data_IF_883486069658
#
_entry.id   IF_883486069658
#
_cell.length_a   1.000
_cell.length_b   1.000
_cell.length_c   1.000
_cell.angle_alpha   90.00
_cell.angle_beta   90.00
_cell.angle_gamma   90.00
#
_symmetry.space_group_name_H-M   'P 1'
#
loop_
_entity.id
_entity.type
_entity.pdbx_description
1 polymer ?
#
# COMPACT_ATOMS: atom_id res chain seq x y z
N UNK A 1 59.77 -38.03 24.16
CA UNK A 1 59.23 -36.96 23.03
C UNK A 1 57.66 -37.23 22.85
N UNK A 2 57.01 -36.29 23.01
CA UNK A 2 55.67 -36.21 23.40
C UNK A 2 54.78 -35.61 22.30
N UNK A 3 54.28 -36.37 21.39
CA UNK A 3 53.93 -35.32 20.40
C UNK A 3 52.66 -35.97 20.14
N UNK A 4 51.95 -35.80 21.26
CA UNK A 4 50.20 -36.46 21.09
C UNK A 4 49.25 -35.37 21.48
N UNK A 5 49.68 -34.02 22.25
CA UNK A 5 48.86 -33.20 22.45
C UNK A 5 48.56 -32.00 21.33
N UNK A 6 48.93 -32.08 20.06
CA UNK A 6 48.12 -31.50 18.65
C UNK A 6 47.52 -32.14 18.04
N UNK A 7 46.95 -33.22 18.48
CA UNK A 7 45.89 -34.29 17.20
C UNK A 7 44.62 -33.86 17.74
N UNK A 8 44.16 -33.27 19.17
CA UNK A 8 42.82 -32.93 19.76
C UNK A 8 42.25 -31.52 18.93
N UNK A 9 43.18 -30.12 18.90
CA UNK A 9 42.93 -29.06 18.87
C UNK A 9 42.54 -29.31 17.18
N UNK A 10 43.61 -29.63 16.88
CA UNK A 10 43.23 -29.77 14.97
C UNK A 10 41.52 -30.34 14.73
N UNK A 11 41.31 -31.34 15.64
CA UNK A 11 39.79 -31.53 15.37
C UNK A 11 38.58 -30.83 15.64
N UNK A 12 39.17 -29.67 16.60
CA UNK A 12 38.26 -28.70 17.32
C UNK A 12 38.13 -27.79 16.57
N UNK A 13 39.31 -27.23 15.94
CA UNK A 13 38.80 -25.68 15.16
C UNK A 13 37.99 -26.05 13.90
N UNK A 14 37.34 -27.14 13.53
CA UNK A 14 36.24 -27.00 12.39
C UNK A 14 34.99 -27.31 13.11
N UNK A 15 34.92 -27.40 14.47
CA UNK A 15 33.52 -27.58 15.15
C UNK A 15 33.39 -25.79 15.44
N UNK A 16 34.74 -25.12 16.32
CA UNK A 16 34.31 -24.41 16.09
C UNK A 16 34.07 -23.13 15.37
N UNK A 17 34.64 -22.92 13.96
CA UNK A 17 34.20 -22.35 12.72
C UNK A 17 32.82 -22.91 12.69
N UNK A 18 32.78 -23.68 12.32
CA UNK A 18 30.93 -24.28 11.98
C UNK A 18 30.30 -24.01 13.23
N UNK A 19 30.57 -23.80 14.32
CA UNK A 19 29.18 -22.76 15.46
C UNK A 19 30.00 -21.64 15.12
N UNK A 20 30.80 -20.93 14.70
CA UNK A 20 30.72 -19.52 14.86
C UNK A 20 30.28 -19.05 13.25
N UNK A 21 30.09 -19.83 12.30
CA UNK A 21 29.49 -19.30 11.08
C UNK A 21 28.01 -19.46 11.63
N UNK A 22 27.56 -20.65 12.13
CA UNK A 22 25.90 -20.94 12.73
C UNK A 22 25.25 -19.31 13.60
N UNK A 23 26.89 -18.92 14.26
CA UNK A 23 26.42 -17.99 15.01
C UNK A 23 26.35 -16.68 14.29
N UNK A 24 27.21 -16.49 13.34
CA UNK A 24 26.55 -15.01 12.73
C UNK A 24 25.70 -15.26 11.63
N UNK A 25 25.26 -16.59 10.66
CA UNK A 25 23.98 -16.76 10.44
C UNK A 25 23.06 -16.84 10.95
N UNK A 26 22.93 -17.30 12.02
CA UNK A 26 21.01 -16.63 12.81
C UNK A 26 21.45 -15.44 13.47
N UNK A 27 22.50 -14.39 13.62
CA UNK A 27 22.11 -13.05 13.90
C UNK A 27 21.76 -12.35 12.77
N UNK A 28 22.64 -12.80 11.34
CA UNK A 28 21.96 -12.38 10.08
C UNK A 28 20.05 -12.30 9.65
N UNK A 29 19.97 -13.56 9.87
CA UNK A 29 18.46 -13.89 9.96
C UNK A 29 17.39 -13.90 10.85
N UNK A 30 17.70 -12.85 12.06
CA UNK A 30 17.20 -12.51 12.94
C UNK A 30 17.10 -10.90 13.25
N UNK A 31 18.28 -10.51 12.67
CA UNK A 31 18.31 -8.82 12.47
C UNK A 31 17.07 -8.88 10.84
N UNK A 32 17.37 -9.74 9.94
CA UNK A 32 16.38 -9.31 8.49
C UNK A 32 14.91 -9.56 9.14
N UNK A 33 14.74 -10.89 9.83
CA UNK A 33 13.19 -10.85 10.43
C UNK A 33 12.68 -9.48 11.57
N UNK A 34 13.53 -9.01 12.31
CA UNK A 34 13.37 -7.65 13.21
C UNK A 34 13.16 -6.99 12.13
N UNK A 35 14.01 -6.12 11.30
CA UNK A 35 13.38 -5.56 10.04
C UNK A 35 12.35 -5.71 9.13
N UNK A 36 12.07 -7.03 8.75
CA UNK A 36 10.73 -6.67 8.13
C UNK A 36 9.51 -7.08 9.17
N UNK A 37 9.99 -7.28 10.40
CA UNK A 37 8.35 -6.84 11.56
C UNK A 37 8.45 -5.25 11.63
N UNK A 38 9.20 -5.08 11.71
CA UNK A 38 9.44 -3.10 11.69
C UNK A 38 8.86 -2.55 10.64
N UNK A 39 9.31 -3.23 9.38
CA UNK A 39 8.19 -2.75 7.88
C UNK A 39 6.79 -2.97 8.07
N UNK A 40 6.45 -3.61 9.18
CA UNK A 40 5.19 -3.97 8.99
C UNK A 40 4.48 -3.32 9.96
N UNK A 41 5.06 -3.11 11.16
CA UNK A 41 4.52 -1.89 11.94
C UNK A 41 4.18 -0.71 10.82
N UNK A 42 5.35 -0.44 10.14
CA UNK A 42 5.17 1.05 9.48
C UNK A 42 3.79 1.06 8.31
N UNK A 43 3.58 -0.50 7.93
CA UNK A 43 2.28 -0.56 7.24
C UNK A 43 1.19 -0.37 7.84
N UNK A 44 1.32 -0.61 8.97
CA UNK A 44 -0.01 -0.41 10.15
C UNK A 44 -0.09 0.56 9.77
N UNK A 45 0.75 1.83 9.88
CA UNK A 45 0.55 3.56 10.22
C UNK A 45 0.05 4.07 8.85
N UNK A 46 0.91 3.51 7.37
CA UNK A 46 0.88 3.53 6.39
C UNK A 46 -1.41 3.63 6.03
N UNK A 47 -1.34 2.60 6.36
CA UNK A 47 -3.09 1.96 6.03
C UNK A 47 -3.74 2.78 6.93
N UNK A 48 -3.77 3.17 8.34
CA UNK A 48 -3.94 4.39 9.32
C UNK A 48 -4.18 5.90 8.65
N UNK A 49 -3.20 5.92 8.17
CA UNK A 49 -3.27 7.77 7.75
C UNK A 49 -4.13 7.25 6.06
N UNK A 50 -4.35 6.60 5.23
CA UNK A 50 -4.99 7.01 4.05
C UNK A 50 -5.89 6.48 4.68
N UNK A 51 -6.52 5.71 5.64
CA UNK A 51 -8.41 5.84 5.91
C UNK A 51 -9.00 7.07 6.44
N UNK A 52 -7.49 7.52 7.32
CA UNK A 52 -7.84 9.22 7.80
C UNK A 52 -7.82 10.00 6.67
N UNK A 53 -7.27 10.23 5.53
CA UNK A 53 -7.53 10.84 4.47
C UNK A 53 -8.61 10.55 3.72
N UNK A 54 -8.82 9.56 3.41
CA UNK A 54 -10.52 9.05 2.70
C UNK A 54 -11.57 8.94 3.95
N UNK A 55 -11.97 9.10 5.14
CA UNK A 55 -12.30 9.31 5.54
C UNK A 55 -12.94 10.59 5.74
N UNK A 56 -11.96 11.59 5.68
CA UNK A 56 -12.07 13.00 5.62
C UNK A 56 -12.67 13.30 4.48
N UNK A 57 -11.99 13.00 3.55
CA UNK A 57 -12.25 13.43 1.97
C UNK A 57 -13.85 12.92 1.84
N UNK A 58 -14.08 11.94 2.25
CA UNK A 58 -15.68 11.27 1.83
C UNK A 58 -16.55 12.19 2.76
N UNK A 59 -16.32 12.60 3.94
CA UNK A 59 -16.91 13.32 5.02
C UNK A 59 -17.10 14.78 4.08
N UNK A 60 -16.42 15.26 3.97
CA UNK A 60 -16.43 16.61 3.06
C UNK A 60 -17.22 16.50 1.57
N UNK A 61 -16.99 15.63 1.03
CA UNK A 61 -17.90 15.60 -0.19
C UNK A 61 -19.06 15.00 0.19
N UNK A 62 -19.43 14.26 0.86
CA UNK A 62 -21.16 14.13 1.60
C UNK A 62 -21.87 15.42 1.95
N UNK A 63 -21.02 16.09 2.97
CA UNK A 63 -21.81 17.38 3.21
C UNK A 63 -22.02 18.55 2.07
N UNK A 64 -21.38 18.48 0.98
CA UNK A 64 -21.70 19.02 0.02
C UNK A 64 -22.95 18.97 -0.86
N UNK A 65 -23.05 17.61 -0.89
CA UNK A 65 -24.25 16.54 -1.41
C UNK A 65 -24.81 16.81 -0.62
N UNK A 66 -25.38 16.40 0.51
CA UNK A 66 -26.28 16.54 1.49
C UNK A 66 -26.60 17.42 2.31
N UNK A 67 -25.89 18.21 2.32
CA UNK A 67 -26.01 19.29 3.68
C UNK A 67 -26.09 20.82 3.27
N UNK A 68 -25.73 21.19 1.41
CA UNK A 68 -25.67 21.76 0.79
C UNK A 68 -24.68 22.93 1.02
N UNK A 69 -23.49 22.17 1.44
CA UNK A 69 -21.80 23.29 1.81
C UNK A 69 -22.03 23.66 0.32
N UNK A 70 -21.35 24.40 0.14
CA UNK A 70 -20.78 25.24 -1.15
C UNK A 70 -19.31 24.57 -1.28
N UNK A 71 -19.14 24.08 -2.84
CA UNK A 71 -17.86 23.24 -2.77
C UNK A 71 -16.65 24.29 -2.95
N UNK A 72 -15.88 24.04 -2.44
CA UNK A 72 -14.77 25.14 -2.47
C UNK A 72 -13.45 24.30 -3.17
N UNK A 73 -12.98 24.85 -3.99
CA UNK A 73 -11.58 24.28 -4.96
C UNK A 73 -10.40 24.30 -4.45
N UNK A 74 -10.31 24.74 -3.35
CA UNK A 74 -9.29 25.17 -2.10
C UNK A 74 -9.04 23.94 -1.02
N UNK A 75 -10.43 23.76 -0.78
CA UNK A 75 -10.39 22.66 0.30
C UNK A 75 -10.43 21.08 -0.81
N UNK A 76 -11.02 21.10 -1.86
CA UNK A 76 -10.49 19.52 -2.92
C UNK A 76 -9.12 19.78 -3.31
N UNK A 77 -8.09 20.71 -3.76
CA UNK A 77 -6.82 20.71 -3.96
C UNK A 77 -6.14 20.07 -2.78
N UNK A 78 -6.71 20.62 -1.41
CA UNK A 78 -5.88 20.30 0.49
C UNK A 78 -6.02 18.69 0.19
N UNK A 79 -7.24 17.97 -0.29
CA UNK A 79 -7.17 16.71 -0.35
C UNK A 79 -6.20 16.14 -1.32
N UNK A 80 -6.30 16.47 -2.40
CA UNK A 80 -5.57 16.03 -3.49
C UNK A 80 -4.05 15.95 -2.92
N UNK A 81 -3.35 17.00 -2.57
CA UNK A 81 -2.85 17.18 -1.85
C UNK A 81 -2.13 16.07 -0.44
N UNK A 82 -3.05 15.96 0.24
CA UNK A 82 -2.78 15.02 1.12
C UNK A 82 -2.31 13.42 0.44
N UNK A 83 -3.52 13.39 -0.68
CA UNK A 83 -3.08 11.91 -1.29
C UNK A 83 -1.56 11.94 -1.83
N UNK A 84 -0.90 13.14 -2.45
CA UNK A 84 0.11 13.15 -3.06
C UNK A 84 1.18 12.53 -2.02
N UNK A 85 0.82 13.57 -0.68
CA UNK A 85 2.21 13.49 0.42
C UNK A 85 2.14 12.78 0.61
N UNK A 86 1.02 11.57 1.14
CA UNK A 86 0.81 10.04 1.43
C UNK A 86 1.45 9.10 0.71
N UNK A 87 1.65 8.86 -0.77
CA UNK A 87 2.00 8.61 -1.79
C UNK A 87 3.59 8.90 -1.86
N UNK A 88 3.92 10.16 -1.99
CA UNK A 88 5.44 10.19 -1.63
C UNK A 88 6.40 9.38 -1.02
N UNK A 89 6.01 9.17 0.35
CA UNK A 89 6.70 7.87 0.98
C UNK A 89 6.62 6.34 0.36
N UNK A 90 5.01 6.27 0.01
CA UNK A 90 4.56 5.28 -0.38
C UNK A 90 5.32 4.45 -1.63
N UNK A 91 5.84 4.61 -2.51
CA UNK A 91 6.77 3.71 -3.73
C UNK A 91 8.22 3.36 -3.34
N UNK A 92 8.69 3.80 -2.29
CA UNK A 92 9.69 3.57 -1.42
C UNK A 92 9.49 2.55 -0.34
N UNK A 93 8.30 2.66 0.40
CA UNK A 93 7.52 1.44 1.08
C UNK A 93 7.01 0.07 0.10
N UNK A 94 6.82 0.34 -0.96
CA UNK A 94 6.44 -0.69 -2.01
C UNK A 94 7.59 -1.51 -2.25
N UNK A 95 9.21 -0.77 -2.64
CA UNK A 95 10.19 -1.36 -3.12
C UNK A 95 10.94 -2.10 -1.98
N UNK A 96 10.75 -1.98 -0.46
CA UNK A 96 11.01 -2.37 0.56
C UNK A 96 10.76 -3.75 1.10
N UNK A 97 9.16 -3.80 0.59
CA UNK A 97 8.10 -4.80 0.64
C UNK A 97 8.63 -5.77 -0.60
N UNK A 98 8.81 -4.97 -1.75
CA UNK A 98 9.20 -6.33 -2.80
C UNK A 98 10.55 -7.12 -2.43
N UNK A 99 11.61 -5.98 -1.93
CA UNK A 99 13.17 -6.91 -1.65
C UNK A 99 12.47 -7.61 -0.08
N UNK A 100 12.10 -7.74 1.09
CA UNK A 100 11.83 -8.68 1.77
C UNK A 100 11.24 -9.87 1.36
N UNK A 101 10.12 -9.82 0.35
CA UNK A 101 9.47 -10.96 -0.58
C UNK A 101 10.24 -11.70 -1.24
N UNK A 102 10.98 -10.78 -2.03
CA UNK A 102 12.17 -11.36 -2.63
C UNK A 102 13.29 -12.49 -1.59
N UNK A 103 13.47 -12.04 -0.59
CA UNK A 103 14.27 -12.80 0.53
C UNK A 103 13.63 -13.65 0.84
N UNK A 104 12.27 -13.89 0.84
CA UNK A 104 11.76 -15.25 1.44
C UNK A 104 10.96 -14.93 2.59
N UNK A 105 11.03 -13.52 3.09
CA UNK A 105 9.95 -12.98 4.37
C UNK A 105 8.60 -12.45 3.26
N UNK A 106 7.75 -13.42 4.67
CA UNK A 106 6.12 -12.79 4.48
C UNK A 106 5.82 -11.63 5.45
N UNK A 107 5.67 -10.20 4.60
CA UNK A 107 5.40 -8.72 4.74
C UNK A 107 3.81 -9.09 5.69
N UNK A 108 3.75 -8.71 6.83
CA UNK A 108 2.44 -8.33 7.51
C UNK A 108 2.21 -7.14 7.04
N UNK A 109 0.68 -7.72 6.22
CA UNK A 109 -0.10 -6.15 5.71
C UNK A 109 0.01 -5.49 4.65
N UNK A 110 1.50 -6.19 3.52
CA UNK A 110 1.80 -5.58 2.27
C UNK A 110 0.62 -5.37 1.71
N UNK A 111 -0.60 -6.86 1.27
CA UNK A 111 -1.70 -6.54 0.98
C UNK A 111 -2.27 -5.04 0.78
N UNK A 112 -2.85 -4.86 2.24
CA UNK A 112 -3.35 -3.84 2.57
C UNK A 112 -2.87 -2.70 2.12
N UNK A 113 -1.32 -2.62 2.51
CA UNK A 113 -1.10 -1.35 2.18
C UNK A 113 -0.49 -1.36 0.46
N UNK A 114 -0.79 -2.04 0.15
CA UNK A 114 -0.70 -2.11 -1.50
C UNK A 114 -2.17 -1.58 -2.12
N UNK A 115 -3.10 -2.00 -1.65
CA UNK A 115 -4.67 -1.47 -2.19
C UNK A 115 -4.89 -0.21 -1.44
N UNK A 116 -4.65 0.39 -0.72
CA UNK A 116 -4.25 1.61 -0.33
C UNK A 116 -3.37 2.81 -0.99
N UNK A 117 -2.36 2.07 -1.50
CA UNK A 117 -1.51 3.05 -2.88
C UNK A 117 -2.57 2.91 -3.97
N UNK A 118 -2.92 1.91 -4.45
CA UNK A 118 -3.84 1.69 -5.43
C UNK A 118 -4.91 2.65 -5.58
N UNK A 119 -5.76 2.64 -4.50
CA UNK A 119 -6.85 3.41 -3.95
C UNK A 119 -6.79 5.09 -4.28
N UNK A 120 -5.27 5.53 -3.49
CA UNK A 120 -4.91 6.33 -3.62
C UNK A 120 -4.53 7.07 -4.43
N UNK A 121 -3.67 6.08 -5.90
CA UNK A 121 -3.38 6.57 -7.14
C UNK A 121 -4.68 6.53 -8.44
N UNK A 122 -6.05 5.61 -7.82
CA UNK A 122 -7.36 6.29 -8.42
C UNK A 122 -7.68 7.64 -8.68
N UNK A 123 -7.94 7.94 -7.08
CA UNK A 123 -8.88 9.12 -6.27
C UNK A 123 -7.91 10.31 -7.04
N UNK A 124 -6.21 10.26 -7.49
CA UNK A 124 -5.66 11.38 -8.48
C UNK A 124 -5.62 11.02 -10.00
N UNK A 125 -5.74 10.40 -10.41
CA UNK A 125 -6.48 9.79 -11.67
C UNK A 125 -6.84 10.50 -12.22
N UNK A 126 -7.30 11.80 -13.22
CA UNK A 126 -7.94 12.63 -13.67
C UNK A 126 -9.08 12.02 -14.58
N UNK A 127 -10.62 12.32 -14.47
CA UNK A 127 -11.48 11.27 -14.92
C UNK A 127 -11.33 10.97 -16.75
N UNK A 128 -10.67 11.93 -17.42
CA UNK A 128 -10.32 12.18 -18.59
C UNK A 128 -9.23 10.84 -19.11
N UNK A 129 -8.25 10.36 -17.63
CA UNK A 129 -7.56 9.62 -18.14
C UNK A 129 -8.01 8.25 -17.75
N UNK A 130 -9.12 8.14 -16.62
CA UNK A 130 -9.21 7.10 -15.99
C UNK A 130 -10.54 6.15 -17.00
N UNK A 131 -11.55 6.98 -17.87
CA UNK A 131 -12.45 6.63 -19.28
C UNK A 131 -11.59 6.45 -20.44
N UNK A 132 -10.17 6.36 -20.24
CA UNK A 132 -10.03 6.15 -21.77
C UNK A 132 -9.63 4.66 -22.32
N UNK A 133 -10.09 3.71 -21.46
CA UNK A 133 -10.23 2.38 -21.93
C UNK A 133 -11.22 2.35 -22.62
N UNK A 134 -10.95 1.76 -23.71
CA UNK A 134 -12.60 1.78 -24.77
C UNK A 134 -13.74 0.94 -23.98
N UNK A 135 -13.14 -0.27 -23.70
CA UNK A 135 -14.73 -0.57 -22.51
C UNK A 135 -15.60 0.61 -22.05
N UNK A 136 -14.98 1.07 -21.11
CA UNK A 136 -15.60 2.53 -20.59
C UNK A 136 -16.46 4.00 -21.04
N UNK A 137 -15.25 4.18 -22.58
CA UNK A 137 -15.73 4.57 -22.97
C UNK A 137 -17.53 4.67 -24.33
N UNK A 138 -17.57 3.57 -24.50
CA UNK A 138 -18.78 2.41 -24.99
C UNK A 138 -19.45 2.78 -23.89
N UNK A 139 -19.53 2.31 -22.71
CA UNK A 139 -20.45 2.28 -21.74
C UNK A 139 -21.09 3.96 -21.31
N UNK A 140 -20.25 4.91 -21.48
CA UNK A 140 -20.39 6.25 -20.99
C UNK A 140 -20.89 7.07 -22.22
N UNK A 141 -20.07 6.52 -23.20
CA UNK A 141 -21.22 7.46 -24.60
C UNK A 141 -22.71 6.11 -24.41
N UNK A 142 -23.14 5.15 -24.19
CA UNK A 142 -24.27 4.36 -24.14
C UNK A 142 -25.42 5.25 -22.99
N UNK A 143 -24.97 5.29 -21.63
CA UNK A 143 -25.27 5.88 -21.00
C UNK A 143 -25.75 7.31 -21.27
N UNK A 144 -24.75 8.43 -21.94
CA UNK A 144 -25.14 9.84 -22.44
C UNK A 144 -26.32 9.37 -23.93
N UNK A 145 -26.12 8.73 -24.64
CA UNK A 145 -27.07 8.06 -25.41
C UNK A 145 -28.71 7.72 -24.77
N UNK A 146 -28.77 6.66 -23.72
CA UNK A 146 -29.99 6.79 -23.07
C UNK A 146 -30.75 7.90 -22.54
N UNK A 147 -29.64 8.77 -21.57
CA UNK A 147 -30.23 9.89 -21.20
C UNK A 147 -30.45 10.75 -22.35
N UNK A 148 -30.39 11.04 -23.46
CA UNK A 148 -30.54 11.76 -24.51
C UNK A 148 -32.07 11.34 -25.32
N UNK A 149 -31.91 9.84 -25.04
CA UNK A 149 -33.23 9.25 -25.77
C UNK A 149 -34.21 9.10 -24.49
N UNK A 150 -34.16 9.43 -23.23
CA UNK A 150 -35.08 9.80 -22.19
C UNK A 150 -35.30 8.21 -21.65
N UNK A 151 -34.47 7.30 -21.66
CA UNK A 151 -33.95 5.76 -21.69
C UNK A 151 -33.44 5.59 -20.12
N UNK A 152 -32.97 6.84 -19.50
CA UNK A 152 -32.45 6.81 -18.00
C UNK A 152 -33.90 7.25 -17.35
N UNK A 153 -33.68 5.84 -16.59
CA UNK A 153 -35.04 6.27 -15.42
C UNK A 153 -35.15 7.49 -14.85
N UNK A 154 -36.21 8.51 -14.60
CA UNK A 154 -35.93 9.42 -13.80
C UNK A 154 -35.80 8.55 -12.41
N UNK A 155 -34.99 8.76 -11.65
CA UNK A 155 -34.85 8.25 -10.29
C UNK A 155 -36.11 9.40 -9.69
N UNK A 156 -37.37 8.82 -10.04
CA UNK A 156 -38.31 9.08 -9.19
C UNK A 156 -38.10 9.15 -7.55
N UNK A 157 -38.05 10.48 -6.91
CA UNK A 157 -38.71 10.79 -5.61
C UNK A 157 -40.19 10.38 -5.92
N UNK A 158 -40.28 9.49 -4.51
CA UNK A 158 -41.71 8.76 -4.40
C UNK A 158 -41.92 7.71 -4.62
N UNK A 159 -42.20 6.61 -3.13
CA UNK A 159 -43.02 6.33 -2.69
C UNK A 159 -42.94 4.53 -2.27
N UNK A 160 -42.73 4.43 -0.84
CA UNK A 160 -43.24 3.95 -0.12
C UNK A 160 -42.40 3.91 1.14
#
# INVERSE_FOLDING_TARGET
MSTSDCSELDQIGPLVDDYADHVERWRAEHDAAEACDRLGELLVLGVALSILIDKADAGWRSAILSEGERYDPATAGAFEGFYRDWLRPADAILEQIAAFEAQGHAVKRADQFRQAVREAKAVLTPDDEFFVEDDLADRRDEAVRAHQEGRTAEMNEFGA
#
